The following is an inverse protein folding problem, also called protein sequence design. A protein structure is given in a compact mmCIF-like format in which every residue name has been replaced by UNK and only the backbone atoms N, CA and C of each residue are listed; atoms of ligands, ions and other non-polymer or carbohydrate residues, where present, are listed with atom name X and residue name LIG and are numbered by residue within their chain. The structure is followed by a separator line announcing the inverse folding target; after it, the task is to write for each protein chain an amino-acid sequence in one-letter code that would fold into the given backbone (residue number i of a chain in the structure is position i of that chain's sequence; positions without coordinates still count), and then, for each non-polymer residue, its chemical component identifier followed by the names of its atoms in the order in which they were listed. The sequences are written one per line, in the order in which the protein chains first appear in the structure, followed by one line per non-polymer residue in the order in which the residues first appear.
data_IF_494272221986
#
_entry.id   IF_494272221986
#
_cell.length_a   1.000
_cell.length_b   1.000
_cell.length_c   1.000
_cell.angle_alpha   90.00
_cell.angle_beta   90.00
_cell.angle_gamma   90.00
#
_symmetry.space_group_name_H-M   'P 1'
#
loop_
_entity.id
_entity.type
_entity.pdbx_description
1 polymer ?
#
# COMPACT_ATOMS: atom_id res chain seq x y z
N UNK A 1 -37.84 -13.09 0.47
CA UNK A 1 -38.48 -13.75 -0.34
C UNK A 1 -37.72 -15.27 -0.20
N UNK A 2 -36.55 -15.19 -0.42
CA UNK A 2 -35.82 -16.25 -0.75
C UNK A 2 -35.35 -17.18 1.05
N UNK A 3 -35.57 -16.22 1.68
CA UNK A 3 -35.62 -16.97 3.23
C UNK A 3 -36.92 -17.94 3.09
N UNK A 4 -38.27 -17.71 2.75
CA UNK A 4 -39.51 -17.98 2.70
C UNK A 4 -39.76 -19.44 1.94
N UNK A 5 -38.93 -19.28 0.80
CA UNK A 5 -38.73 -19.88 -0.03
C UNK A 5 -38.15 -21.51 0.07
N UNK A 6 -36.77 -21.14 1.15
CA UNK A 6 -36.26 -22.06 1.81
C UNK A 6 -36.72 -22.88 2.86
N UNK A 7 -37.48 -22.05 3.53
CA UNK A 7 -37.75 -22.61 4.77
C UNK A 7 -39.51 -23.33 4.27
N UNK A 8 -39.94 -23.10 2.91
CA UNK A 8 -40.93 -23.72 2.30
C UNK A 8 -40.74 -25.55 1.76
N UNK A 9 -39.33 -24.91 1.72
CA UNK A 9 -38.62 -26.39 0.46
C UNK A 9 -38.20 -27.28 1.63
N UNK A 10 -37.66 -26.69 3.13
CA UNK A 10 -36.79 -28.03 4.21
C UNK A 10 -38.10 -28.15 4.89
N UNK A 11 -39.43 -27.66 5.20
CA UNK A 11 -40.83 -28.30 5.61
C UNK A 11 -41.09 -29.26 4.97
N UNK A 12 -41.99 -29.24 3.15
CA UNK A 12 -42.33 -29.86 2.26
C UNK A 12 -41.64 -30.94 1.36
N UNK A 13 -40.35 -30.60 0.98
CA UNK A 13 -39.52 -30.83 -0.01
C UNK A 13 -38.27 -31.80 0.80
N UNK A 14 -38.20 -32.23 2.05
CA UNK A 14 -37.31 -32.75 2.64
C UNK A 14 -36.73 -34.01 2.15
N UNK A 15 -38.11 -35.27 2.01
CA UNK A 15 -38.43 -36.24 1.84
C UNK A 15 -37.66 -36.49 0.35
N UNK A 16 -37.82 -35.76 -0.79
CA UNK A 16 -37.71 -35.14 -1.83
C UNK A 16 -36.32 -35.37 -2.12
N UNK A 17 -35.67 -34.00 -0.92
CA UNK A 17 -34.13 -33.82 -1.51
C UNK A 17 -33.12 -34.91 -0.94
N UNK A 18 -33.63 -35.85 0.20
CA UNK A 18 -33.01 -36.76 0.52
C UNK A 18 -32.75 -37.85 -0.74
N UNK A 19 -32.90 -37.84 -1.82
CA UNK A 19 -33.25 -39.06 -2.42
C UNK A 19 -31.98 -38.31 -3.87
N UNK A 20 -31.55 -36.64 -3.43
CA UNK A 20 -31.12 -36.10 -4.53
C UNK A 20 -29.31 -36.52 -4.26
N UNK A 21 -28.85 -37.18 -5.49
CA UNK A 21 -27.25 -38.32 -5.45
C UNK A 21 -26.04 -37.26 -4.97
N UNK A 22 -25.29 -37.23 -4.15
CA UNK A 22 -24.52 -36.36 -3.94
C UNK A 22 -23.65 -36.31 -4.89
N UNK A 23 -23.41 -37.34 -6.23
CA UNK A 23 -23.08 -37.07 -7.10
C UNK A 23 -23.34 -35.80 -8.36
N UNK A 24 -24.56 -35.43 -7.99
CA UNK A 24 -25.32 -34.17 -8.64
C UNK A 24 -25.13 -32.74 -7.97
N UNK A 25 -24.73 -33.11 -6.77
CA UNK A 25 -24.47 -31.74 -5.80
C UNK A 25 -23.00 -31.46 -6.02
N UNK A 26 -22.15 -32.03 -6.02
CA UNK A 26 -20.82 -32.38 -6.58
C UNK A 26 -20.79 -31.60 -7.91
N UNK A 27 -21.26 -32.21 -8.97
CA UNK A 27 -21.49 -31.92 -10.08
C UNK A 27 -21.89 -30.14 -10.32
N UNK A 28 -22.71 -29.57 -9.45
CA UNK A 28 -23.51 -28.15 -9.97
C UNK A 28 -21.99 -27.08 -8.88
N UNK A 29 -21.27 -28.16 -7.80
CA UNK A 29 -20.42 -27.37 -7.28
C UNK A 29 -19.35 -26.91 -7.87
N UNK A 30 -18.76 -28.02 -8.60
CA UNK A 30 -17.59 -27.94 -10.01
C UNK A 30 -18.12 -26.53 -10.90
N UNK A 31 -19.51 -27.00 -11.33
CA UNK A 31 -20.17 -25.83 -12.56
C UNK A 31 -19.50 -24.83 -11.55
N UNK A 32 -20.50 -24.37 -10.62
CA UNK A 32 -20.19 -23.22 -9.65
C UNK A 32 -18.38 -22.38 -9.56
N UNK A 33 -17.97 -23.57 -9.37
CA UNK A 33 -16.51 -22.87 -9.00
C UNK A 33 -16.12 -22.62 -10.28
N UNK A 34 -16.13 -23.28 -10.96
CA UNK A 34 -15.62 -22.67 -12.44
C UNK A 34 -16.45 -21.20 -12.77
N UNK A 35 -17.58 -21.45 -12.89
CA UNK A 35 -17.68 -19.84 -13.05
C UNK A 35 -17.60 -18.29 -12.48
N UNK A 36 -16.97 -19.43 -11.00
CA UNK A 36 -16.61 -17.78 -9.96
C UNK A 36 -15.43 -17.57 -9.87
N UNK A 37 -14.10 -18.50 -10.73
CA UNK A 37 -13.35 -18.66 -10.86
C UNK A 37 -12.46 -17.18 -11.09
N UNK A 38 -13.37 -16.90 -12.21
CA UNK A 38 -13.24 -15.56 -13.09
C UNK A 38 -11.32 -15.33 -13.53
N UNK A 39 -11.20 -16.58 -13.89
CA UNK A 39 -9.45 -16.88 -14.81
C UNK A 39 -9.19 -15.22 -15.50
N UNK A 40 -10.18 -14.78 -15.81
CA UNK A 40 -9.59 -13.64 -16.65
C UNK A 40 -8.42 -12.77 -15.94
N UNK A 41 -9.76 -12.63 -14.67
CA UNK A 41 -9.26 -11.45 -13.39
C UNK A 41 -7.82 -11.83 -12.75
N UNK A 42 -8.17 -13.02 -12.35
CA UNK A 42 -6.69 -13.61 -11.87
C UNK A 42 -5.46 -14.05 -12.84
N UNK A 43 -5.42 -14.36 -14.03
CA UNK A 43 -4.27 -13.48 -15.21
C UNK A 43 -4.06 -12.17 -14.97
N UNK A 44 -5.09 -11.31 -14.89
CA UNK A 44 -5.06 -9.52 -14.75
C UNK A 44 -3.92 -9.14 -13.63
N UNK A 45 -4.02 -9.37 -12.09
CA UNK A 45 -3.65 -9.54 -11.48
C UNK A 45 -2.06 -10.00 -11.55
N UNK A 46 -1.28 -10.95 -11.99
CA UNK A 46 0.11 -11.09 -12.18
C UNK A 46 0.55 -9.76 -13.17
N UNK A 47 0.06 -8.64 -13.76
CA UNK A 47 0.46 -7.71 -14.33
C UNK A 47 0.79 -6.45 -13.53
N UNK A 48 -0.03 -6.64 -12.08
CA UNK A 48 0.11 -6.03 -10.83
C UNK A 48 1.11 -5.63 -10.27
N UNK A 49 1.66 -4.72 -9.50
CA UNK A 49 2.70 -4.52 -8.74
C UNK A 49 2.74 -6.47 -7.74
N UNK A 50 4.35 -6.40 -7.35
CA UNK A 50 4.57 -7.76 -6.86
C UNK A 50 3.75 -8.25 -5.41
N UNK A 51 3.99 -6.96 -4.76
CA UNK A 51 3.27 -7.01 -3.64
C UNK A 51 1.34 -7.68 -3.74
N UNK A 52 0.78 -7.47 -5.01
CA UNK A 52 -0.71 -7.75 -4.70
C UNK A 52 -0.51 -9.35 -5.21
N UNK A 53 0.30 -9.40 -5.97
CA UNK A 53 0.43 -10.68 -6.36
C UNK A 53 0.85 -12.12 -5.21
N UNK A 54 1.79 -11.21 -4.39
CA UNK A 54 2.15 -11.86 -2.99
C UNK A 54 1.11 -12.21 -2.41
N UNK A 55 0.32 -11.28 -1.50
CA UNK A 55 -1.12 -11.45 -1.15
C UNK A 55 -1.78 -12.30 -1.70
N UNK A 56 -2.35 -12.39 -2.95
CA UNK A 56 -3.43 -13.23 -4.08
C UNK A 56 -2.37 -14.62 -3.59
N UNK A 57 -1.42 -14.90 -4.01
CA UNK A 57 -1.01 -16.05 -3.97
C UNK A 57 -1.11 -16.87 -2.02
N UNK A 58 -0.45 -16.15 -1.27
CA UNK A 58 -0.90 -16.38 0.17
C UNK A 58 -1.70 -16.84 0.45
N UNK A 59 -2.99 -15.94 0.42
CA UNK A 59 -4.35 -15.98 0.71
C UNK A 59 -4.78 -17.42 -0.09
N UNK A 60 -4.87 -17.62 -1.09
CA UNK A 60 -5.25 -18.45 -2.25
C UNK A 60 -4.39 -19.73 -1.85
N UNK A 61 -3.24 -19.89 -1.24
CA UNK A 61 -2.45 -21.30 -0.81
C UNK A 61 -3.27 -21.46 1.01
N UNK A 62 -3.20 -20.66 0.99
CA UNK A 62 -3.65 -20.77 3.07
C UNK A 62 -5.38 -20.61 3.00
N UNK A 63 -6.07 -20.27 2.28
CA UNK A 63 -7.78 -20.79 2.08
C UNK A 63 -7.97 -22.23 1.53
N UNK A 64 -6.45 -22.79 0.60
CA UNK A 64 -6.62 -24.57 0.40
C UNK A 64 -6.33 -25.09 1.28
N UNK A 65 -5.05 -24.84 2.29
CA UNK A 65 -4.47 -25.65 2.74
C UNK A 65 -5.35 -25.97 4.54
N UNK A 66 -6.12 -24.94 4.75
CA UNK A 66 -6.04 -24.19 6.13
C UNK A 66 -7.77 -24.01 6.37
N UNK A 67 -8.42 -22.73 6.25
CA UNK A 67 -9.71 -22.24 6.26
C UNK A 67 -10.12 -21.02 5.63
N UNK A 68 -10.95 -20.70 5.16
CA UNK A 68 -11.00 -18.89 4.78
C UNK A 68 -10.74 -18.01 6.02
N UNK A 69 -10.95 -18.40 7.00
CA UNK A 69 -11.27 -17.60 8.20
C UNK A 69 -9.68 -17.05 8.48
N UNK A 70 -8.95 -18.37 8.79
CA UNK A 70 -7.19 -18.04 8.51
C UNK A 70 -6.78 -17.40 7.71
N UNK A 71 -7.40 -17.63 6.38
CA UNK A 71 -6.35 -17.42 5.06
C UNK A 71 -6.79 -15.33 5.01
N UNK A 72 -8.52 -15.11 5.65
CA UNK A 72 -8.47 -13.30 4.91
C UNK A 72 -7.86 -12.77 6.42
N UNK A 73 -7.22 -13.27 7.87
CA UNK A 73 -6.98 -12.70 8.66
C UNK A 73 -4.98 -12.73 8.32
N UNK A 74 -4.50 -13.40 8.05
CA UNK A 74 -3.13 -13.42 7.77
C UNK A 74 -3.21 -12.79 6.77
N UNK A 75 -3.82 -13.01 5.28
CA UNK A 75 -3.82 -12.25 4.09
C UNK A 75 -4.23 -10.79 4.44
N UNK A 76 -5.09 -10.27 5.04
CA UNK A 76 -5.39 -8.90 5.44
C UNK A 76 -4.03 -7.90 6.72
N UNK A 77 -3.56 -9.24 7.16
CA UNK A 77 -2.25 -8.43 7.90
C UNK A 77 -0.95 -8.34 6.92
N UNK A 78 -0.55 -9.00 5.78
CA UNK A 78 0.28 -9.05 4.88
C UNK A 78 -0.09 -7.67 3.88
N UNK A 79 -1.49 -7.64 3.64
CA UNK A 79 -2.07 -6.94 2.87
C UNK A 79 -1.22 -5.39 3.43
N UNK A 80 -2.07 -5.29 4.89
CA UNK A 80 -1.86 -4.15 5.58
C UNK A 80 -0.35 -3.72 5.75
N UNK A 81 0.75 -4.45 5.98
CA UNK A 81 2.11 -4.23 6.00
C UNK A 81 2.89 -4.14 4.61
N UNK A 82 2.28 -4.88 3.30
CA UNK A 82 2.93 -4.25 2.08
C UNK A 82 2.00 -2.69 1.76
N UNK A 83 1.09 -2.34 2.30
CA UNK A 83 0.51 -1.22 1.98
C UNK A 83 1.67 0.28 2.88
N UNK A 84 1.33 0.01 3.93
CA UNK A 84 2.34 0.79 4.79
C UNK A 84 3.82 1.29 3.98
N UNK A 85 4.22 -0.07 3.76
CA UNK A 85 5.31 0.16 2.97
C UNK A 85 5.41 1.10 1.62
N UNK A 86 4.39 0.35 1.26
CA UNK A 86 4.02 0.99 -0.41
C UNK A 86 3.75 3.06 -0.03
N UNK A 87 3.03 3.11 0.78
CA UNK A 87 2.68 4.49 1.27
C UNK A 87 4.45 5.26 2.18
N UNK A 88 5.00 4.09 2.30
CA UNK A 88 6.46 5.13 3.05
C UNK A 88 7.34 5.18 1.44
N UNK A 89 7.06 4.45 0.64
CA UNK A 89 7.79 4.25 -0.70
C UNK A 89 7.79 5.60 -1.35
N UNK A 90 6.56 5.76 -1.54
CA UNK A 90 6.13 7.15 -2.29
C UNK A 90 6.16 8.39 -1.92
N UNK A 91 6.48 8.59 -0.27
CA UNK A 91 6.83 9.29 -0.17
C UNK A 91 8.29 9.54 -0.06
N UNK A 92 8.71 11.45 -0.40
CA UNK A 92 10.16 11.23 -1.00
C UNK A 92 10.42 12.44 0.04
N UNK A 93 11.66 12.77 0.32
CA UNK A 93 12.64 13.99 0.79
C UNK A 93 13.62 14.11 0.29
N UNK A 94 13.22 15.61 -0.61
CA UNK A 94 14.67 16.01 -1.41
C UNK A 94 15.30 16.99 -0.92
N UNK A 95 16.55 17.35 -0.86
CA UNK A 95 17.16 18.37 -0.78
C UNK A 95 17.60 18.97 -2.24
N UNK A 96 17.09 20.36 -2.57
CA UNK A 96 17.27 20.66 -3.48
C UNK A 96 18.28 21.59 -4.28
N UNK A 97 19.29 21.55 -3.54
CA UNK A 97 20.66 21.76 -3.82
C UNK A 97 21.18 20.35 -4.28
N UNK A 98 21.06 19.46 -4.28
CA UNK A 98 22.02 18.30 -5.12
C UNK A 98 20.85 18.35 -6.49
N UNK A 99 19.80 18.86 -6.86
CA UNK A 99 19.05 18.51 -7.69
C UNK A 99 19.64 19.39 -8.68
N UNK A 100 19.99 20.93 -8.44
CA UNK A 100 20.84 22.02 -9.17
C UNK A 100 22.10 21.14 -9.41
N UNK A 101 22.61 20.63 -9.07
CA UNK A 101 23.80 20.11 -9.39
C UNK A 101 23.84 19.32 -10.63
N UNK A 102 22.99 18.72 -11.03
CA UNK A 102 22.59 18.03 -11.95
C UNK A 102 21.85 17.79 -12.93
N UNK A 103 21.24 19.38 -13.10
CA UNK A 103 20.59 19.59 -14.38
C UNK A 103 21.14 20.62 -14.93
N UNK A 104 22.36 21.01 -15.81
CA UNK A 104 23.26 22.01 -16.44
C UNK A 104 22.13 22.65 -17.09
N UNK A 105 20.71 21.91 -17.49
CA UNK A 105 20.31 22.75 -19.19
C UNK A 105 18.63 22.86 -18.68
N UNK A 106 18.70 23.91 -17.94
CA UNK A 106 17.16 24.74 -18.16
C UNK A 106 17.42 26.03 -17.30
N UNK A 107 16.63 27.05 -18.10
CA UNK A 107 16.81 28.01 -18.44
C UNK A 107 16.12 28.89 -16.56
N UNK A 108 15.49 28.24 -15.57
CA UNK A 108 15.20 28.57 -14.33
C UNK A 108 16.91 28.46 -13.98
N UNK A 109 18.01 28.67 -14.03
CA UNK A 109 18.73 29.06 -13.72
C UNK A 109 19.31 29.76 -12.76
N UNK A 110 18.36 31.37 -13.08
CA UNK A 110 19.09 32.52 -12.71
C UNK A 110 18.41 32.98 -11.13
N UNK A 111 17.23 31.89 -11.39
CA UNK A 111 16.82 32.86 -9.67
C UNK A 111 17.83 31.75 -8.33
N UNK A 112 18.10 30.79 -9.17
CA UNK A 112 18.25 29.78 -7.62
C UNK A 112 19.89 29.74 -7.45
N UNK A 113 21.02 30.23 -8.77
CA UNK A 113 22.43 30.47 -8.53
C UNK A 113 22.79 31.67 -7.60
N UNK A 114 22.06 32.67 -7.20
CA UNK A 114 21.99 33.50 -5.82
C UNK A 114 21.73 32.70 -4.61
N UNK A 115 21.42 31.40 -4.35
CA UNK A 115 21.12 30.71 -3.17
C UNK A 115 22.68 30.37 -2.46
N UNK A 116 22.87 31.36 -1.43
CA UNK A 116 24.01 31.00 -0.71
C UNK A 116 24.33 29.68 -0.41
N UNK A 117 25.65 28.98 -0.52
CA UNK A 117 25.60 27.84 0.36
C UNK A 117 25.73 27.62 2.17
N UNK A 118 25.37 28.59 2.57
CA UNK A 118 24.89 28.74 3.86
C UNK A 118 23.20 28.30 3.95
N UNK A 119 22.58 28.27 2.85
CA UNK A 119 21.00 28.41 2.49
C UNK A 119 20.24 26.37 2.12
N UNK A 120 20.08 25.79 2.87
CA UNK A 120 19.61 24.49 2.97
C UNK A 120 17.54 24.48 1.93
N UNK A 121 17.60 23.71 1.51
CA UNK A 121 16.07 23.75 1.02
C UNK A 121 15.58 22.19 1.14
N UNK A 122 14.89 21.71 1.96
CA UNK A 122 14.06 20.12 1.82
C UNK A 122 12.75 20.46 0.96
N UNK A 123 12.31 19.80 0.18
CA UNK A 123 11.01 19.50 -0.18
C UNK A 123 10.76 18.22 0.47
N UNK A 124 9.72 18.28 1.12
CA UNK A 124 9.01 16.65 1.66
C UNK A 124 7.76 16.61 0.97
N UNK A 125 7.57 15.56 -0.06
CA UNK A 125 6.28 15.24 -0.74
C UNK A 125 6.07 14.05 -0.07
N UNK A 126 4.51 13.70 -0.11
CA UNK A 126 3.52 12.88 0.39
C UNK A 126 3.38 12.74 1.95
N UNK A 127 2.62 11.80 2.27
CA UNK A 127 2.59 11.80 4.06
C UNK A 127 3.97 11.79 4.99
N UNK A 128 3.78 13.06 6.11
CA UNK A 128 5.34 12.74 6.85
C UNK A 128 4.58 12.12 7.99
N UNK A 129 5.38 10.99 8.69
CA UNK A 129 4.94 9.90 9.76
C UNK A 129 5.94 9.32 9.98
N UNK A 130 5.81 8.39 11.05
CA UNK A 130 7.13 7.51 11.63
C UNK A 130 7.75 7.30 9.90
N UNK A 131 6.97 6.60 9.64
CA UNK A 131 7.67 5.65 8.55
C UNK A 131 9.00 6.34 7.55
N UNK A 132 8.19 7.77 7.38
CA UNK A 132 9.64 8.56 6.87
C UNK A 132 10.11 9.26 7.72
N UNK A 133 9.70 9.52 8.73
CA UNK A 133 10.66 10.60 9.92
C UNK A 133 11.84 10.15 10.17
N UNK A 134 12.35 8.91 10.08
CA UNK A 134 13.31 8.26 9.70
C UNK A 134 14.61 8.45 8.97
N UNK A 135 14.04 8.64 7.55
CA UNK A 135 14.65 9.02 6.18
C UNK A 135 15.26 10.57 6.36
N UNK A 136 14.50 11.39 7.33
CA UNK A 136 15.00 12.61 7.28
C UNK A 136 16.16 13.12 8.09
N UNK A 137 15.85 12.02 9.01
CA UNK A 137 17.41 12.25 10.16
C UNK A 137 18.31 11.49 9.54
N UNK A 138 18.48 10.91 8.25
CA UNK A 138 19.52 10.33 7.78
C UNK A 138 20.62 11.42 6.60
N UNK A 139 19.07 12.11 6.01
CA UNK A 139 19.62 13.47 5.52
C UNK A 139 19.78 14.64 5.82
N UNK A 140 19.59 15.16 7.23
CA UNK A 140 19.94 15.35 7.86
C UNK A 140 21.47 15.46 8.70
N UNK A 141 21.69 14.32 8.78
CA UNK A 141 23.01 13.31 9.35
C UNK A 141 23.83 13.70 8.28
N UNK A 142 23.90 13.38 6.79
CA UNK A 142 24.75 13.53 5.99
C UNK A 142 24.89 15.10 6.09
N UNK A 143 24.18 15.89 5.70
CA UNK A 143 24.93 17.16 5.52
C UNK A 143 25.87 18.00 6.83
N UNK A 144 25.40 17.08 8.02
CA UNK A 144 26.83 17.76 9.22
C UNK A 144 28.12 18.25 8.55
N UNK A 145 28.63 17.83 7.57
CA UNK A 145 29.88 18.45 6.56
C UNK A 145 29.99 20.16 6.76
N UNK A 146 28.91 20.21 6.31
CA UNK A 146 28.57 21.95 6.13
C UNK A 146 27.18 22.49 6.77
N UNK A 147 27.39 23.01 8.39
CA UNK A 147 26.68 23.38 8.76
C UNK A 147 25.10 24.89 8.37
N UNK A 148 24.52 24.57 7.52
CA UNK A 148 23.84 25.76 6.87
C UNK A 148 23.01 26.50 8.42
N UNK A 149 23.14 27.76 7.47
CA UNK A 149 22.78 29.05 8.71
C UNK A 149 21.53 28.97 8.72
N UNK A 150 20.95 28.72 7.47
CA UNK A 150 19.13 28.81 7.32
C UNK A 150 18.93 27.62 6.31
N UNK A 151 18.10 26.76 7.61
CA UNK A 151 16.95 25.71 6.54
C UNK A 151 15.76 26.10 6.24
N UNK A 152 15.27 26.25 5.07
CA UNK A 152 13.85 26.22 4.25
C UNK A 152 13.07 24.73 3.96
N UNK A 153 11.92 24.44 4.69
CA UNK A 153 11.34 23.09 4.58
C UNK A 153 10.25 23.37 4.05
N UNK A 154 9.95 22.70 2.55
CA UNK A 154 9.02 22.98 2.13
C UNK A 154 7.92 21.86 2.30
N UNK A 155 6.89 22.20 2.99
CA UNK A 155 5.85 20.69 3.25
C UNK A 155 4.35 21.31 2.24
N UNK A 156 4.66 21.56 0.86
CA UNK A 156 3.04 22.31 0.14
C UNK A 156 2.80 20.79 -0.37
N UNK A 157 3.21 19.71 -0.54
CA UNK A 157 2.65 18.44 -0.86
C UNK A 157 2.77 17.40 0.19
N UNK A 158 2.76 18.02 1.56
CA UNK A 158 2.70 17.15 2.73
C UNK A 158 0.69 16.94 3.11
N UNK A 159 0.33 16.27 2.79
CA UNK A 159 -1.47 16.19 3.15
C UNK A 159 -1.84 15.64 4.73
N UNK A 160 -0.92 15.32 5.47
CA UNK A 160 -0.61 15.39 6.63
C UNK A 160 0.77 15.06 7.74
N UNK A 161 0.89 15.46 9.28
CA UNK A 161 2.01 15.12 9.68
C UNK A 161 1.37 14.50 10.97
N UNK A 162 2.08 13.27 11.22
CA UNK A 162 1.65 12.52 13.10
C UNK A 162 2.87 12.97 14.04
N UNK A 163 2.64 13.22 14.80
CA UNK A 163 3.00 13.23 16.56
C UNK A 163 4.61 13.38 16.60
N UNK A 164 5.41 11.74 15.44
CA UNK A 164 6.50 11.50 15.15
C UNK A 164 7.00 12.39 14.16
N UNK A 165 6.86 12.55 13.44
CA UNK A 165 7.02 13.61 12.38
C UNK A 165 7.03 14.85 13.07
N UNK A 166 6.24 15.49 13.61
CA UNK A 166 6.41 16.56 14.31
C UNK A 166 7.65 16.90 15.69
N UNK A 167 7.97 15.90 15.77
CA UNK A 167 8.75 15.43 17.16
C UNK A 167 10.35 15.65 16.19
N UNK A 168 9.92 14.64 14.47
CA UNK A 168 11.68 15.04 14.12
C UNK A 168 12.25 16.57 13.63
N UNK A 169 11.09 16.80 12.98
CA UNK A 169 10.99 18.43 12.66
C UNK A 169 11.35 19.34 13.69
N UNK A 170 10.52 19.30 14.97
CA UNK A 170 11.31 20.29 16.19
C UNK A 170 13.02 19.64 16.19
N UNK A 171 13.17 18.81 16.17
CA UNK A 171 14.52 18.45 16.15
C UNK A 171 15.72 19.23 15.48
N UNK A 172 15.18 19.55 14.32
CA UNK A 172 15.89 20.04 13.16
C UNK A 172 16.15 21.51 13.72
N UNK A 173 15.14 22.52 14.27
CA UNK A 173 15.58 23.60 14.66
C UNK A 173 15.95 24.11 15.91
#
# INVERSE_FOLDING_TARGET
VHAIFLLLIYLFLMPLAANIPFACLAGILVVVSYNMSEWRSFKAIFKNPKSDVVVLLTTFFLTVIFDLTIAIEVGLLIAFVLFIKRVMETSSIRVIEDELQRTEDSESESVYEKVNKQVQIYEIDGPFFFGVANKFDEVGTRSKKNKPTVRIIRMRKVPFIDSTGLKNLRSLC
#
